data_IF_606607480069
#
_entry.id   IF_606607480069
#
_cell.length_a   1.000
_cell.length_b   1.000
_cell.length_c   1.000
_cell.angle_alpha   90.00
_cell.angle_beta   90.00
_cell.angle_gamma   90.00
#
_symmetry.space_group_name_H-M   'P 1'
#
loop_
_entity.id
_entity.type
_entity.pdbx_description
1 polymer ?
#
# COMPACT_ATOMS: atom_id res chain seq x y z
N UNK A 1 -24.72 10.16 -14.57
CA UNK A 1 -23.31 10.05 -15.27
C UNK A 1 -23.57 10.13 -16.65
N UNK A 2 -22.68 11.07 -17.11
CA UNK A 2 -22.66 11.62 -19.19
C UNK A 2 -21.50 10.91 -19.71
N UNK A 3 -21.44 9.76 -20.97
CA UNK A 3 -20.00 9.66 -21.56
C UNK A 3 -20.25 9.89 -22.74
N UNK A 4 -19.22 9.95 -23.64
CA UNK A 4 -19.54 10.30 -25.01
C UNK A 4 -19.64 8.79 -25.86
N UNK A 5 -20.89 9.14 -26.70
CA UNK A 5 -21.40 7.99 -27.59
C UNK A 5 -20.52 7.45 -28.45
N UNK A 6 -21.04 6.00 -28.22
CA UNK A 6 -20.00 5.26 -29.02
C UNK A 6 -20.54 4.74 -30.32
N UNK A 7 -19.99 4.69 -31.13
CA UNK A 7 -20.40 4.84 -32.61
C UNK A 7 -19.24 3.70 -33.40
N UNK A 8 -19.83 3.23 -35.13
CA UNK A 8 -18.86 2.49 -36.07
C UNK A 8 -17.43 2.82 -35.72
N UNK A 9 -16.72 2.12 -35.83
CA UNK A 9 -15.16 2.09 -36.06
C UNK A 9 -14.83 2.88 -34.84
N UNK A 10 -15.35 3.00 -33.35
CA UNK A 10 -14.51 3.42 -32.76
C UNK A 10 -13.96 2.45 -31.67
N UNK A 11 -12.87 3.08 -30.97
CA UNK A 11 -11.58 1.98 -30.54
C UNK A 11 -12.62 1.35 -29.18
N UNK A 12 -12.08 -0.31 -29.41
CA UNK A 12 -11.94 -0.82 -27.96
C UNK A 12 -10.61 -1.39 -27.38
N UNK A 13 -10.49 -1.26 -25.77
CA UNK A 13 -9.03 -1.71 -25.37
C UNK A 13 -8.91 -2.83 -24.42
N UNK A 14 -8.53 -3.53 -24.40
CA UNK A 14 -8.17 -4.12 -22.95
C UNK A 14 -7.48 -3.42 -21.76
N UNK A 15 -7.21 -3.99 -20.43
CA UNK A 15 -6.24 -3.78 -19.74
C UNK A 15 -5.10 -4.49 -19.93
N UNK A 16 -3.75 -4.18 -18.98
CA UNK A 16 -2.73 -5.56 -18.89
C UNK A 16 -3.21 -6.14 -17.57
N UNK A 17 -4.60 -5.95 -16.83
CA UNK A 17 -4.90 -6.02 -15.89
C UNK A 17 -3.92 -8.08 -15.49
N UNK A 18 -4.21 -8.72 -16.08
CA UNK A 18 -3.95 -9.97 -15.82
C UNK A 18 -2.47 -10.07 -16.02
N UNK A 19 -1.89 -9.38 -16.81
CA UNK A 19 -0.33 -9.14 -17.32
C UNK A 19 0.48 -8.82 -15.58
N UNK A 20 -0.06 -7.62 -15.28
CA UNK A 20 0.28 -7.01 -13.83
C UNK A 20 -0.30 -7.95 -12.71
N UNK A 21 -1.44 -8.61 -12.52
CA UNK A 21 -1.67 -9.68 -11.45
C UNK A 21 -0.32 -11.24 -11.42
N UNK A 22 0.08 -11.36 -13.04
CA UNK A 22 0.80 -12.20 -12.53
C UNK A 22 2.38 -11.52 -12.19
N UNK A 23 2.88 -10.39 -12.94
CA UNK A 23 4.15 -10.02 -12.76
C UNK A 23 3.97 -9.54 -11.32
N UNK A 24 2.94 -9.02 -10.98
CA UNK A 24 2.68 -8.85 -8.93
C UNK A 24 2.85 -10.31 -8.63
N UNK A 25 2.63 -11.13 -8.57
CA UNK A 25 2.44 -12.50 -8.42
C UNK A 25 4.12 -12.89 -8.38
N UNK A 26 4.60 -12.83 -9.07
CA UNK A 26 6.15 -13.12 -9.45
C UNK A 26 7.02 -12.12 -8.49
N UNK A 27 6.57 -10.82 -8.52
CA UNK A 27 7.80 -9.98 -7.75
C UNK A 27 6.88 -10.28 -6.38
N UNK A 28 5.80 -9.81 -5.56
CA UNK A 28 5.88 -10.46 -4.61
C UNK A 28 6.19 -11.53 -3.96
N UNK A 29 6.34 -12.85 -4.73
CA UNK A 29 6.77 -13.79 -3.98
C UNK A 29 8.79 -13.68 -3.78
N UNK A 30 9.06 -12.80 -4.39
CA UNK A 30 10.96 -12.50 -4.49
C UNK A 30 10.76 -11.44 -3.52
N UNK A 31 10.34 -10.36 -3.13
CA UNK A 31 9.91 -9.36 -2.34
C UNK A 31 9.88 -9.52 -1.27
N UNK A 32 10.40 -9.37 0.05
CA UNK A 32 10.15 -9.50 1.20
C UNK A 32 11.06 -8.20 1.45
N UNK A 33 9.72 -7.56 0.98
CA UNK A 33 9.30 -5.20 1.56
C UNK A 33 10.87 -4.71 1.07
N UNK A 34 10.95 -4.23 0.21
CA UNK A 34 11.66 -3.39 -0.44
C UNK A 34 10.41 -3.05 -1.18
N UNK A 35 10.41 -1.66 -0.55
CA UNK A 35 9.01 -0.47 -1.50
C UNK A 35 9.34 0.39 -2.96
N UNK A 36 9.38 0.29 -3.56
CA UNK A 36 9.54 0.87 -5.41
C UNK A 36 8.53 1.42 -5.30
N UNK A 37 8.71 3.26 -4.86
CA UNK A 37 8.18 4.01 -6.37
C UNK A 37 9.45 4.32 -6.68
N UNK A 38 9.30 4.24 -8.24
CA UNK A 38 8.71 5.22 -9.01
C UNK A 38 8.52 4.66 -10.25
N UNK A 39 7.36 4.99 -10.78
CA UNK A 39 7.04 5.45 -12.36
C UNK A 39 6.88 7.13 -12.54
N UNK A 40 8.10 7.55 -13.14
CA UNK A 40 7.82 9.18 -13.35
C UNK A 40 6.53 9.38 -14.11
N UNK A 41 6.70 11.19 -13.95
CA UNK A 41 6.04 11.86 -14.76
C UNK A 41 4.35 11.84 -14.69
N UNK A 42 3.73 12.86 -13.64
CA UNK A 42 2.50 13.11 -13.67
C UNK A 42 2.03 12.96 -12.56
N UNK A 43 1.50 13.97 -11.94
CA UNK A 43 0.85 14.13 -10.48
C UNK A 43 -0.07 12.43 -9.93
N UNK A 44 -0.02 12.16 -8.60
CA UNK A 44 -0.44 11.31 -7.95
C UNK A 44 0.22 9.66 -7.96
N UNK A 45 1.30 9.43 -8.32
CA UNK A 45 2.39 8.47 -7.91
C UNK A 45 2.70 8.17 -6.45
N UNK A 46 2.11 8.73 -5.35
CA UNK A 46 2.25 8.63 -4.07
C UNK A 46 0.92 7.77 -3.38
N UNK A 47 0.53 6.58 -3.92
CA UNK A 47 -0.36 5.91 -2.84
C UNK A 47 0.35 4.70 -1.84
N UNK A 48 1.33 5.40 -1.19
CA UNK A 48 1.35 4.12 0.30
C UNK A 48 2.03 2.62 -0.36
N UNK A 49 2.92 2.85 0.02
CA UNK A 49 4.05 1.39 0.37
C UNK A 49 4.13 1.06 0.97
N UNK A 50 3.21 1.19 2.57
CA UNK A 50 3.67 1.79 3.65
C UNK A 50 2.52 1.14 4.95
N UNK A 51 2.37 -0.47 4.19
CA UNK A 51 1.52 -1.00 5.55
C UNK A 51 0.90 -2.09 4.95
N UNK A 52 2.40 -3.43 4.67
CA UNK A 52 1.53 -4.98 4.43
C UNK A 52 2.75 -5.30 5.03
N UNK A 53 2.74 -5.53 6.43
CA UNK A 53 2.88 -6.68 7.50
C UNK A 53 2.61 -7.96 6.84
N UNK A 54 3.01 -9.20 6.09
CA UNK A 54 2.46 -10.50 6.29
C UNK A 54 1.40 -11.37 4.79
N UNK A 55 1.84 -10.52 3.57
CA UNK A 55 1.17 -11.26 2.66
C UNK A 55 1.68 -11.11 1.06
N UNK A 56 2.71 -11.91 1.13
CA UNK A 56 3.92 -11.55 0.04
C UNK A 56 3.26 -11.61 -1.52
N UNK A 57 3.30 -12.83 -2.40
CA UNK A 57 2.99 -12.78 -3.08
C UNK A 57 1.62 -12.38 -3.71
N UNK A 58 0.74 -12.72 -2.86
CA UNK A 58 -0.97 -12.05 -2.79
C UNK A 58 -1.02 -10.35 -2.98
N UNK A 59 -0.11 -9.73 -2.18
CA UNK A 59 -0.25 -8.49 -2.26
C UNK A 59 0.45 -7.77 -3.23
N UNK A 60 1.20 -8.75 -3.92
CA UNK A 60 2.41 -7.91 -5.39
C UNK A 60 1.01 -8.18 -6.33
N UNK A 61 0.17 -9.52 -6.59
CA UNK A 61 -0.44 -9.46 -7.58
C UNK A 61 -1.75 -9.00 -7.43
N UNK A 62 -2.35 -8.26 -6.45
CA UNK A 62 -3.12 -6.84 -6.52
C UNK A 62 -2.96 -5.73 -6.40
N UNK A 63 -1.45 -5.35 -5.87
CA UNK A 63 -0.85 -4.20 -6.87
C UNK A 63 -0.89 -4.50 -8.09
N UNK A 64 0.16 -5.20 -8.78
CA UNK A 64 0.31 -5.39 -10.16
C UNK A 64 -0.91 -5.58 -10.96
N UNK A 65 -2.13 -5.86 -10.23
CA UNK A 65 -3.54 -6.31 -10.95
C UNK A 65 -4.11 -4.64 -11.09
N UNK A 66 -3.99 -4.03 -10.03
CA UNK A 66 -4.47 -2.33 -10.18
C UNK A 66 -2.90 -1.61 -11.08
N UNK A 67 -2.18 -1.77 -11.35
CA UNK A 67 -1.35 -1.23 -12.40
C UNK A 67 -1.57 -1.29 -13.54
N UNK A 68 -1.95 -2.86 -13.94
CA UNK A 68 -2.46 -3.18 -14.87
C UNK A 68 -3.46 -3.38 -15.77
N UNK A 69 -4.66 -3.05 -14.55
CA UNK A 69 -5.65 -2.23 -14.96
C UNK A 69 -5.53 -0.28 -15.43
N UNK A 70 -4.95 0.46 -14.74
CA UNK A 70 -4.59 1.60 -14.84
C UNK A 70 -4.40 2.09 -16.78
N UNK A 71 -5.14 3.47 -17.30
CA UNK A 71 -4.99 3.56 -18.51
C UNK A 71 -3.83 3.89 -19.35
N UNK A 72 -2.81 4.15 -18.56
CA UNK A 72 -1.59 3.79 -19.43
C UNK A 72 -0.76 2.54 -19.71
N UNK A 73 -1.59 1.45 -19.05
CA UNK A 73 -1.40 -0.05 -19.25
C UNK A 73 -2.68 -0.53 -20.34
N UNK A 74 -3.83 0.45 -20.86
CA UNK A 74 -4.29 -0.01 -21.64
C UNK A 74 -3.82 -0.01 -23.02
N UNK A 75 -4.33 -1.03 -24.05
CA UNK A 75 -3.97 -0.97 -25.15
C UNK A 75 -5.08 -1.23 -26.09
N UNK A 76 -5.55 -0.43 -27.35
CA UNK A 76 -6.22 -0.65 -28.04
C UNK A 76 -6.18 -2.32 -28.87
N UNK A 77 -6.97 -3.28 -28.99
CA UNK A 77 -7.21 -4.11 -29.37
C UNK A 77 -8.21 -4.55 -30.53
N UNK A 78 -8.70 -3.41 -31.14
CA UNK A 78 -9.73 -3.51 -32.19
C UNK A 78 -10.41 -2.25 -32.17
N UNK A 79 -12.09 -2.31 -32.73
CA UNK A 79 -12.84 -1.63 -32.81
C UNK A 79 -14.32 -1.56 -33.08
N UNK A 80 -15.67 -0.96 -32.72
CA UNK A 80 -16.47 -1.41 -33.30
C UNK A 80 -16.81 -1.74 -34.39
N UNK A 81 -17.84 -1.94 -35.73
CA UNK A 81 -18.06 -3.13 -36.87
C UNK A 81 -19.11 -3.15 -37.11
N UNK A 82 -20.18 -2.88 -36.09
CA UNK A 82 -21.90 -2.34 -36.25
C UNK A 82 -22.40 -1.64 -35.69
N UNK A 83 -23.43 -1.24 -35.87
CA UNK A 83 -24.31 -0.10 -35.29
C UNK A 83 -25.48 -0.08 -35.71
N UNK A 84 -26.58 0.97 -35.79
CA UNK A 84 -28.03 1.29 -36.12
C UNK A 84 -27.58 1.37 -37.10
N UNK A 85 -29.23 0.85 -37.96
CA UNK A 85 -29.10 1.24 -39.65
C UNK A 85 -30.07 2.66 -39.90
N UNK A 86 -30.13 3.50 -38.99
CA UNK A 86 -31.07 4.77 -39.30
C UNK A 86 -30.91 5.68 -37.95
N UNK A 87 -29.62 5.17 -36.93
CA UNK A 87 -29.41 6.31 -35.66
C UNK A 87 -28.02 6.65 -36.25
N UNK A 88 -27.31 7.90 -36.53
CA UNK A 88 -26.17 8.17 -36.66
C UNK A 88 -25.76 9.18 -36.21
N UNK A 89 -24.47 9.51 -35.51
CA UNK A 89 -24.11 9.87 -34.65
C UNK A 89 -22.43 10.81 -35.19
N UNK A 90 -22.81 11.91 -35.89
CA UNK A 90 -21.70 12.64 -36.59
C UNK A 90 -21.38 11.52 -37.90
N UNK A 91 -22.22 11.53 -38.19
CA UNK A 91 -22.64 10.52 -39.36
C UNK A 91 -22.27 9.02 -39.56
N UNK A 92 -21.82 8.75 -38.47
CA UNK A 92 -21.25 7.31 -38.49
C UNK A 92 -22.31 6.51 -37.17
N UNK A 93 -22.30 5.44 -37.70
CA UNK A 93 -24.15 4.59 -37.01
C UNK A 93 -23.32 4.52 -35.85
N UNK A 94 -24.67 4.88 -34.70
CA UNK A 94 -24.57 5.11 -33.19
C UNK A 94 -24.59 3.04 -33.01
N UNK A 95 -23.67 3.11 -32.10
CA UNK A 95 -23.43 1.22 -31.64
C UNK A 95 -24.51 1.11 -29.89
N UNK A 96 -24.83 -0.21 -30.34
CA UNK A 96 -25.88 -0.59 -28.96
C UNK A 96 -25.38 -1.68 -28.27
N UNK A 97 -25.60 -1.87 -27.34
CA UNK A 97 -25.24 -3.33 -26.40
C UNK A 97 -26.43 -3.95 -26.84
N UNK A 98 -26.17 -5.56 -26.62
CA UNK A 98 -26.37 -6.93 -27.03
C UNK A 98 -26.82 -7.29 -28.69
N UNK A 99 -26.61 -6.28 -29.54
CA UNK A 99 -27.04 -5.93 -30.73
C UNK A 99 -25.53 -5.94 -31.88
N UNK A 100 -24.72 -5.09 -31.18
CA UNK A 100 -23.88 -4.85 -32.07
C UNK A 100 -22.73 -5.44 -31.50
N UNK A 101 -21.24 -5.09 -32.35
CA UNK A 101 -20.04 -6.23 -32.22
C UNK A 101 -19.24 -5.15 -32.33
N UNK A 102 -18.03 -5.75 -31.97
CA UNK A 102 -16.88 -4.87 -32.16
C UNK A 102 -15.69 -6.42 -32.38
N UNK A 103 -14.71 -6.29 -33.58
CA UNK A 103 -13.54 -6.96 -33.51
C UNK A 103 -12.47 -6.58 -32.37
N UNK A 104 -12.06 -7.97 -31.84
CA UNK A 104 -10.91 -7.69 -31.06
C UNK A 104 -10.10 -8.85 -31.43
N UNK A 105 -8.54 -8.74 -31.54
CA UNK A 105 -7.13 -9.14 -31.56
C UNK A 105 -6.59 -9.93 -31.05
N UNK A 106 -7.09 -10.02 -29.57
CA UNK A 106 -6.54 -10.91 -28.37
C UNK A 106 -7.47 -12.02 -28.21
N UNK A 107 -8.34 -12.12 -28.65
CA UNK A 107 -9.71 -13.32 -28.52
C UNK A 107 -9.82 -14.29 -29.89
N UNK A 108 -9.47 -15.10 -29.91
CA UNK A 108 -9.91 -16.26 -31.24
C UNK A 108 -11.47 -16.16 -31.73
N UNK A 109 -12.27 -16.14 -32.31
CA UNK A 109 -13.55 -16.86 -32.06
C UNK A 109 -14.66 -15.80 -33.25
N UNK A 110 -13.90 -14.21 -33.43
CA UNK A 110 -14.66 -13.83 -34.66
C UNK A 110 -15.53 -12.36 -33.21
N UNK A 111 -15.85 -11.49 -34.20
CA UNK A 111 -16.55 -10.34 -33.53
C UNK A 111 -17.75 -10.59 -31.59
N UNK A 112 -16.94 -9.68 -31.22
CA UNK A 112 -17.66 -9.80 -29.77
C UNK A 112 -18.63 -8.42 -30.05
N UNK A 113 -19.99 -9.14 -28.87
CA UNK A 113 -21.26 -8.73 -28.79
C UNK A 113 -20.38 -7.47 -27.73
N UNK A 114 -21.34 -6.19 -28.27
CA UNK A 114 -21.45 -4.93 -27.06
C UNK A 114 -21.91 -5.84 -25.78
N UNK A 115 -22.15 -5.73 -24.65
CA UNK A 115 -22.39 -6.13 -23.39
C UNK A 115 -23.00 -5.41 -22.52
N UNK A 116 -22.27 -4.15 -22.83
CA UNK A 116 -22.93 -3.01 -21.73
C UNK A 116 -23.89 -1.84 -22.55
N UNK A 117 -24.35 -0.82 -22.04
CA UNK A 117 -24.84 0.58 -22.68
C UNK A 117 -25.23 1.26 -21.51
N UNK A 118 -26.19 2.53 -21.98
CA UNK A 118 -27.10 3.38 -20.91
C UNK A 118 -28.16 2.39 -20.48
N UNK A 119 -28.58 2.83 -19.21
CA UNK A 119 -29.71 1.94 -18.50
C UNK A 119 -31.50 2.54 -19.10
N UNK A 120 -30.67 4.13 -20.02
CA UNK A 120 -32.18 4.75 -19.65
C UNK A 120 -31.96 5.55 -21.40
N UNK A 121 -31.23 5.42 -21.83
CA UNK A 121 -31.24 5.84 -23.43
C UNK A 121 -31.07 4.65 -24.13
N UNK A 122 -31.96 4.37 -25.39
CA UNK A 122 -32.15 3.35 -25.94
C UNK A 122 -32.39 3.83 -27.22
N UNK A 123 -31.06 3.27 -28.56
CA UNK A 123 -31.49 2.90 -30.00
C UNK A 123 -31.67 2.07 -30.33
N UNK A 124 -32.88 2.11 -31.10
CA UNK A 124 -33.69 0.97 -31.95
C UNK A 124 -34.16 -0.08 -30.48
N UNK A 125 -34.36 0.86 -29.43
CA UNK A 125 -35.09 -0.54 -28.39
C UNK A 125 -34.22 -0.96 -27.53
N UNK A 126 -32.47 -0.87 -28.18
CA UNK A 126 -31.39 -1.54 -27.21
C UNK A 126 -30.62 -0.23 -26.24
N UNK A 127 -30.00 -0.53 -25.38
CA UNK A 127 -29.04 0.30 -24.71
C UNK A 127 -28.17 0.78 -25.31
N UNK A 128 -27.76 2.22 -25.10
CA UNK A 128 -27.34 2.81 -26.20
C UNK A 128 -25.57 2.90 -25.92
N UNK A 129 -24.69 2.22 -26.49
CA UNK A 129 -23.41 1.89 -25.74
C UNK A 129 -22.36 3.29 -26.19
N UNK A 130 -21.79 3.80 -25.03
CA UNK A 130 -21.05 4.61 -24.56
C UNK A 130 -19.03 4.30 -24.29
N UNK A 131 -18.31 5.28 -24.43
CA UNK A 131 -17.31 5.67 -24.01
C UNK A 131 -16.73 4.49 -22.58
N UNK A 132 -16.29 3.43 -22.15
CA UNK A 132 -16.15 2.94 -21.30
C UNK A 132 -17.09 1.70 -20.79
N UNK A 133 -18.58 1.68 -21.74
CA UNK A 133 -19.27 0.63 -21.55
C UNK A 133 -18.25 -0.64 -22.26
N UNK A 134 -18.60 -2.04 -22.19
CA UNK A 134 -17.63 -3.07 -22.02
C UNK A 134 -18.25 -4.31 -23.46
N UNK A 135 -17.61 -4.85 -24.10
CA UNK A 135 -18.03 -5.66 -24.83
C UNK A 135 -18.54 -7.44 -23.87
N UNK A 136 -18.43 -8.45 -24.44
CA UNK A 136 -18.81 -9.93 -23.90
C UNK A 136 -17.17 -10.30 -23.28
N UNK A 137 -15.73 -9.64 -24.22
CA UNK A 137 -15.12 -10.40 -23.92
C UNK A 137 -13.83 -9.27 -22.48
N UNK A 138 -14.64 -8.35 -22.38
CA UNK A 138 -14.54 -7.75 -20.87
C UNK A 138 -13.72 -6.22 -21.63
N UNK A 139 -13.46 -5.70 -23.07
CA UNK A 139 -12.86 -4.86 -23.85
C UNK A 139 -13.64 -4.09 -23.38
N UNK A 140 -13.13 -2.61 -23.01
CA UNK A 140 -13.52 -0.98 -23.10
C UNK A 140 -13.73 0.20 -24.24
N UNK A 141 -14.98 0.34 -24.89
CA UNK A 141 -14.91 1.51 -26.11
C UNK A 141 -14.05 2.50 -25.23
N UNK A 142 -13.15 2.89 -25.58
CA UNK A 142 -11.68 3.88 -25.13
C UNK A 142 -12.03 5.60 -25.94
N UNK A 143 -12.39 5.55 -26.81
CA UNK A 143 -13.14 6.80 -27.38
C UNK A 143 -14.35 6.38 -28.52
N UNK A 144 -15.28 7.76 -28.53
CA UNK A 144 -16.71 7.92 -28.48
C UNK A 144 -16.70 9.18 -29.74
N UNK A 145 -17.96 9.80 -29.39
CA UNK A 145 -18.11 11.11 -30.02
C UNK A 145 -17.68 12.10 -29.48
N UNK A 146 -17.19 13.22 -30.45
CA UNK A 146 -16.59 14.37 -29.65
C UNK A 146 -17.18 15.26 -28.75
N UNK A 147 -18.59 15.20 -29.28
CA UNK A 147 -19.58 16.35 -28.66
C UNK A 147 -20.77 15.73 -28.38
N UNK A 148 -20.60 14.68 -28.75
CA UNK A 148 -22.09 13.70 -28.24
C UNK A 148 -22.37 13.11 -27.18
N UNK A 149 -22.78 13.32 -26.14
CA UNK A 149 -22.49 12.34 -24.32
C UNK A 149 -24.38 12.17 -24.87
N UNK A 150 -24.01 10.44 -24.14
CA UNK A 150 -25.36 9.82 -23.84
C UNK A 150 -25.39 9.86 -22.05
N UNK A 151 -26.37 9.99 -21.42
CA UNK A 151 -26.49 9.68 -20.38
C UNK A 151 -26.71 8.24 -19.46
N UNK A 152 -27.34 8.48 -18.45
CA UNK A 152 -27.54 6.98 -17.95
C UNK A 152 -26.54 6.65 -16.64
N UNK A 153 -26.78 5.26 -15.62
CA UNK A 153 -26.42 4.23 -15.59
C UNK A 153 -25.84 3.46 -16.56
N UNK A 154 -25.45 2.46 -15.89
CA UNK A 154 -25.06 1.13 -16.87
C UNK A 154 -26.13 -0.15 -16.80
N UNK A 155 -26.37 -0.42 -17.99
CA UNK A 155 -27.05 -1.58 -18.24
C UNK A 155 -26.19 -2.86 -18.62
N UNK A 156 -26.41 -3.90 -18.28
CA UNK A 156 -25.28 -4.85 -18.84
C UNK A 156 -26.40 -5.93 -19.26
N UNK A 157 -26.51 -6.19 -20.90
CA UNK A 157 -27.17 -7.11 -21.65
C UNK A 157 -26.72 -8.40 -21.65
N UNK A 158 -25.70 -8.64 -21.59
CA UNK A 158 -25.08 -9.98 -22.16
C UNK A 158 -23.96 -10.18 -20.90
N UNK A 159 -23.81 -11.39 -21.05
CA UNK A 159 -22.40 -12.39 -19.88
C UNK A 159 -21.17 -11.73 -20.58
N UNK A 160 -20.57 -11.37 -19.51
CA UNK A 160 -18.89 -10.52 -19.89
C UNK A 160 -18.20 -11.52 -18.99
N UNK A 161 -17.10 -12.18 -19.40
CA UNK A 161 -16.01 -13.00 -19.58
C UNK A 161 -14.49 -11.94 -19.22
N UNK A 162 -14.60 -11.60 -17.74
CA UNK A 162 -13.67 -10.68 -17.30
C UNK A 162 -11.97 -10.85 -17.71
N UNK A 163 -11.47 -10.00 -17.64
CA UNK A 163 -9.70 -10.40 -18.12
C UNK A 163 -8.72 -10.95 -17.06
N UNK A 164 -9.30 -10.89 -15.78
CA UNK A 164 -8.94 -11.22 -14.67
C UNK A 164 -9.92 -12.76 -14.16
N UNK A 165 -9.59 -13.81 -14.46
CA UNK A 165 -10.76 -15.18 -14.17
C UNK A 165 -11.25 -14.94 -12.86
N UNK A 166 -12.28 -14.48 -12.72
CA UNK A 166 -13.08 -14.47 -11.05
C UNK A 166 -12.35 -16.28 -10.20
N UNK A 167 -12.48 -17.02 -10.90
CA UNK A 167 -11.91 -17.68 -9.86
C UNK A 167 -10.30 -17.49 -9.55
N UNK A 168 -9.30 -17.19 -10.35
CA UNK A 168 -8.05 -16.47 -10.46
C UNK A 168 -7.70 -15.53 -9.08
N UNK A 169 -8.75 -14.74 -9.39
CA UNK A 169 -8.59 -13.62 -8.17
C UNK A 169 -9.18 -14.44 -7.10
N UNK A 170 -10.19 -15.17 -6.86
CA UNK A 170 -10.40 -15.61 -5.75
C UNK A 170 -9.99 -15.95 -5.04
N UNK A 171 -8.78 -17.17 -5.83
CA UNK A 171 -7.66 -17.89 -5.42
C UNK A 171 -6.48 -17.54 -5.09
N UNK A 172 -5.75 -16.34 -5.65
CA UNK A 172 -5.15 -15.61 -5.04
C UNK A 172 -5.15 -14.63 -3.72
N UNK A 173 -6.44 -14.22 -3.79
CA UNK A 173 -7.00 -14.03 -2.27
C UNK A 173 -7.17 -14.91 -1.07
N UNK A 174 -7.75 -15.98 -1.20
CA UNK A 174 -7.43 -17.24 -0.41
C UNK A 174 -6.20 -17.40 -0.29
N UNK A 175 -5.01 -17.31 -0.85
CA UNK A 175 -3.61 -17.54 -0.82
C UNK A 175 -3.46 -16.63 0.25
N UNK A 176 -3.50 -15.35 -0.14
CA UNK A 176 -3.10 -14.35 0.54
C UNK A 176 -3.77 -14.56 1.93
N UNK A 177 -5.00 -14.92 2.30
CA UNK A 177 -5.66 -14.78 3.49
C UNK A 177 -5.31 -16.08 4.16
N UNK A 178 -5.19 -16.80 3.34
CA UNK A 178 -4.77 -18.38 4.16
C UNK A 178 -3.03 -18.23 5.07
N UNK A 179 -1.97 -17.19 4.01
CA UNK A 179 -0.86 -17.38 4.32
C UNK A 179 -1.02 -15.95 5.63
N UNK A 180 -2.02 -15.21 5.65
CA UNK A 180 -2.17 -14.39 6.92
C UNK A 180 -2.79 -14.94 7.86
N UNK A 181 -3.23 -15.70 8.30
CA UNK A 181 -4.00 -16.69 9.20
C UNK A 181 -2.55 -17.52 9.57
N UNK A 182 -1.42 -18.01 9.27
CA UNK A 182 -0.37 -18.33 9.51
C UNK A 182 0.50 -17.57 9.99
N UNK A 183 0.53 -15.83 9.54
CA UNK A 183 1.70 -14.93 10.26
C UNK A 183 0.67 -14.46 11.71
N UNK A 184 -0.73 -14.06 11.82
CA UNK A 184 -1.15 -13.41 12.61
C UNK A 184 -2.57 -14.24 13.20
N UNK A 185 -2.72 -13.51 14.21
CA UNK A 185 -4.01 -14.13 15.25
C UNK A 185 -5.78 -14.06 14.11
N UNK A 186 -6.63 -14.83 14.02
CA UNK A 186 -7.50 -14.80 13.27
C UNK A 186 -8.23 -13.23 13.22
N UNK A 187 -8.38 -13.10 14.65
CA UNK A 187 -8.85 -11.05 14.83
C UNK A 187 -8.44 -10.53 13.86
N UNK A 188 -6.86 -10.12 14.14
CA UNK A 188 -6.06 -9.62 13.86
C UNK A 188 -6.62 -9.51 11.96
N UNK A 189 -6.21 -10.60 11.71
CA UNK A 189 -6.69 -10.92 10.35
C UNK A 189 -8.37 -10.37 9.64
N UNK A 190 -8.76 -10.63 10.29
CA UNK A 190 -10.29 -10.60 10.10
C UNK A 190 -10.57 -9.38 10.34
N UNK A 191 -10.18 -8.67 11.08
CA UNK A 191 -10.35 -6.83 11.65
C UNK A 191 -9.58 -6.11 10.48
N UNK A 192 -8.73 -6.94 9.89
CA UNK A 192 -7.92 -6.21 8.72
C UNK A 192 -8.48 -6.26 7.15
N UNK A 193 -9.03 -7.33 7.53
CA UNK A 193 -9.60 -7.29 5.94
C UNK A 193 -11.35 -6.75 6.05
N UNK A 194 -11.86 -7.03 7.08
CA UNK A 194 -13.00 -5.85 6.78
C UNK A 194 -12.77 -4.46 6.98
N UNK A 195 -11.91 -4.15 7.63
CA UNK A 195 -11.64 -2.78 7.73
C UNK A 195 -10.77 -2.11 6.24
N UNK A 196 -10.18 -3.37 5.37
CA UNK A 196 -9.77 -3.01 4.20
C UNK A 196 -11.03 -2.88 3.41
N UNK A 197 -11.88 -4.01 3.24
CA UNK A 197 -13.31 -4.12 2.03
C UNK A 197 -13.98 -2.53 2.70
N UNK A 198 -13.95 -2.04 4.08
CA UNK A 198 -14.99 -0.94 4.15
C UNK A 198 -13.97 0.67 3.61
N UNK A 199 -13.05 0.38 3.65
CA UNK A 199 -12.01 1.52 3.62
C UNK A 199 -11.98 1.42 1.92
N UNK A 200 -11.79 -0.04 1.05
CA UNK A 200 -11.82 0.36 -0.07
C UNK A 200 -13.44 0.76 -0.77
N UNK A 201 -14.72 0.15 -0.12
CA UNK A 201 -15.64 1.38 -0.77
C UNK A 201 -15.68 2.38 -0.55
N UNK A 202 -15.35 2.92 0.81
CA UNK A 202 -15.26 4.46 0.81
C UNK A 202 -14.57 5.07 0.02
N UNK A 203 -13.30 4.60 -0.34
CA UNK A 203 -12.14 4.85 -1.38
C UNK A 203 -12.90 5.16 -2.70
N UNK A 204 -13.65 3.83 -3.46
CA UNK A 204 -14.41 3.99 -4.72
C UNK A 204 -15.48 4.68 -4.90
N UNK A 205 -16.08 4.94 -3.59
CA UNK A 205 -17.04 5.68 -3.62
C UNK A 205 -16.16 7.83 -3.49
N UNK A 206 -15.78 7.42 -2.72
CA UNK A 206 -15.03 8.90 -3.04
C UNK A 206 -14.04 9.01 -4.26
N UNK A 207 -13.76 8.68 -4.39
CA UNK A 207 -12.98 8.30 -5.62
C UNK A 207 -13.61 8.64 -7.22
N UNK A 208 -14.93 7.77 -7.35
CA UNK A 208 -16.02 7.88 -8.23
C UNK A 208 -16.46 9.23 -8.53
N UNK A 209 -16.49 9.87 -7.06
CA UNK A 209 -17.59 11.26 -7.01
C UNK A 209 -16.35 12.46 -7.18
N UNK A 210 -14.91 12.34 -6.96
CA UNK A 210 -13.43 13.33 -6.72
C UNK A 210 -13.04 13.07 -8.53
N UNK A 211 -13.07 12.02 -8.85
CA UNK A 211 -11.93 11.54 -10.25
C UNK A 211 -12.90 11.16 -11.44
N UNK A 212 -14.40 10.68 -11.29
CA UNK A 212 -14.57 9.94 -12.21
C UNK A 212 -15.50 8.67 -12.27
N UNK A 213 -16.31 8.26 -12.35
CA UNK A 213 -16.79 6.87 -12.18
C UNK A 213 -15.97 6.11 -13.41
N UNK A 214 -15.14 5.02 -13.14
CA UNK A 214 -13.93 4.11 -13.78
C UNK A 214 -12.82 4.87 -14.32
N UNK A 215 -12.63 6.25 -13.50
CA UNK A 215 -11.27 6.91 -13.66
C UNK A 215 -10.14 6.03 -13.06
N UNK A 216 -8.90 6.18 -13.30
CA UNK A 216 -7.97 5.83 -12.50
C UNK A 216 -7.76 6.44 -11.30
N UNK A 217 -8.22 7.86 -10.74
CA UNK A 217 -7.97 8.43 -9.47
C UNK A 217 -9.17 7.51 -8.83
N UNK A 218 -10.17 6.86 -9.86
CA UNK A 218 -10.89 6.14 -8.54
C UNK A 218 -10.53 4.23 -7.93
N UNK A 219 -9.96 4.45 -8.60
CA UNK A 219 -9.17 3.04 -8.59
C UNK A 219 -8.18 2.82 -7.52
N UNK A 220 -7.23 3.98 -7.98
CA UNK A 220 -6.17 4.37 -6.87
C UNK A 220 -6.66 4.69 -5.61
N UNK A 221 -7.88 5.37 -5.91
CA UNK A 221 -8.56 6.23 -4.31
C UNK A 221 -9.27 4.83 -3.35
N UNK A 222 -9.93 3.87 -3.95
CA UNK A 222 -10.51 2.48 -3.47
C UNK A 222 -9.05 1.90 -3.08
N UNK A 223 -8.21 1.58 -3.54
CA UNK A 223 -6.46 1.10 -3.02
C UNK A 223 -6.23 1.43 -1.91
N UNK A 224 -6.33 3.03 -1.97
CA UNK A 224 -5.89 3.22 -0.71
C UNK A 224 -6.89 3.44 0.42
N UNK A 225 -7.99 3.99 0.12
CA UNK A 225 -8.89 3.41 1.05
C UNK A 225 -9.02 2.35 1.34
N UNK A 226 -8.70 0.97 1.01
CA UNK A 226 -8.46 -0.61 1.46
C UNK A 226 -7.13 -0.80 2.15
N UNK A 227 -6.25 -0.18 1.77
CA UNK A 227 -5.16 0.04 3.24
C UNK A 227 -5.05 0.60 4.35
N UNK A 228 -5.68 1.78 3.86
CA UNK A 228 -5.87 3.00 5.19
C UNK A 228 -7.03 1.78 6.14
N UNK A 229 -8.08 1.77 5.38
CA UNK A 229 -8.94 0.43 6.14
C UNK A 229 -8.67 -0.42 6.67
N UNK A 230 -7.74 -1.66 6.49
CA UNK A 230 -7.25 -2.37 6.42
C UNK A 230 -6.08 -1.87 7.46
N UNK A 231 -5.05 -1.41 7.37
CA UNK A 231 -4.23 -1.02 8.48
C UNK A 231 -4.68 0.10 10.27
N UNK A 232 -6.25 0.21 9.82
CA UNK A 232 -7.26 0.70 11.32
C UNK A 232 -7.92 -0.45 11.81
N UNK A 233 -8.44 -1.27 10.72
CA UNK A 233 -8.69 -2.69 11.39
C UNK A 233 -7.86 -3.48 12.02
N UNK A 234 -6.88 -3.63 11.65
CA UNK A 234 -5.63 -4.88 12.25
C UNK A 234 -5.40 -4.07 13.36
N UNK A 235 -5.02 -2.68 13.35
CA UNK A 235 -4.74 -1.85 14.89
C UNK A 235 -6.21 -2.16 15.98
N UNK A 236 -7.53 -2.03 15.18
CA UNK A 236 -8.09 -2.74 16.09
C UNK A 236 -8.32 -4.04 16.28
N UNK A 237 -8.18 -4.87 15.54
CA UNK A 237 -8.00 -6.15 16.35
C UNK A 237 -6.91 -7.11 16.82
N UNK A 238 -5.42 -6.03 16.79
CA UNK A 238 -4.72 -5.70 17.79
C UNK A 238 -5.16 -5.63 19.41
N UNK A 239 -5.51 -4.61 19.60
CA UNK A 239 -6.44 -4.10 20.72
C UNK A 239 -7.41 -4.94 21.34
N UNK A 240 -8.24 -5.67 20.51
CA UNK A 240 -8.76 -6.64 21.09
C UNK A 240 -8.21 -7.80 21.34
N UNK A 241 -7.64 -8.42 20.45
CA UNK A 241 -6.35 -9.46 21.24
C UNK A 241 -6.12 -9.11 22.67
N UNK A 242 -5.26 -7.98 22.97
CA UNK A 242 -4.83 -7.47 23.78
C UNK A 242 -5.70 -7.33 25.25
N UNK A 243 -7.17 -7.54 25.07
CA UNK A 243 -8.20 -7.20 26.14
C UNK A 243 -8.68 -8.67 25.84
N UNK A 244 -9.12 -9.15 25.35
CA UNK A 244 -10.01 -10.29 25.52
C UNK A 244 -9.65 -11.42 24.47
N UNK A 245 -10.01 -12.45 24.74
CA UNK A 245 -9.60 -13.96 24.29
C UNK A 245 -11.13 -14.41 23.58
N UNK A 246 -11.09 -15.87 22.82
CA UNK A 246 -12.00 -16.43 21.83
C UNK A 246 -11.57 -17.39 22.50
N UNK A 247 -12.83 -17.74 23.50
CA UNK A 247 -13.02 -19.50 24.36
C UNK A 247 -13.82 -20.34 23.23
N UNK A 248 -13.57 -21.07 22.27
CA UNK A 248 -14.66 -22.07 21.56
C UNK A 248 -14.76 -23.39 22.53
N UNK A 249 -15.36 -23.32 23.17
CA UNK A 249 -16.02 -25.19 23.99
C UNK A 249 -16.75 -25.81 22.82
N UNK A 250 -15.87 -26.40 22.38
CA UNK A 250 -15.88 -27.29 21.45
C UNK A 250 -16.78 -27.39 19.80
N UNK A 251 -16.54 -27.96 19.02
CA UNK A 251 -17.13 -27.60 17.66
C UNK A 251 -18.76 -28.26 17.22
N UNK A 252 -19.59 -27.45 18.01
CA UNK A 252 -20.87 -27.30 17.51
C UNK A 252 -21.26 -26.72 16.47
N UNK A 253 -22.44 -27.43 15.89
CA UNK A 253 -23.15 -26.47 14.33
C UNK A 253 -23.36 -25.19 13.93
N UNK A 254 -23.33 -24.71 15.17
CA UNK A 254 -24.76 -23.19 15.55
C UNK A 254 -23.78 -21.71 16.11
N UNK A 255 -22.50 -21.86 15.60
CA UNK A 255 -22.06 -20.87 16.39
C UNK A 255 -21.75 -20.43 17.65
N UNK A 256 -23.12 -21.17 18.42
CA UNK A 256 -23.58 -20.87 19.78
C UNK A 256 -22.43 -20.59 21.51
N UNK A 257 -21.55 -21.43 21.32
CA UNK A 257 -20.04 -21.65 22.12
C UNK A 257 -19.37 -20.63 21.66
N UNK A 258 -19.23 -20.15 21.03
CA UNK A 258 -18.17 -18.84 20.97
C UNK A 258 -17.98 -17.45 22.14
N UNK A 259 -17.07 -17.86 23.12
CA UNK A 259 -17.54 -16.65 23.94
C UNK A 259 -16.22 -15.67 23.81
N UNK A 260 -16.61 -14.45 24.17
CA UNK A 260 -15.30 -13.91 24.34
C UNK A 260 -15.48 -13.47 25.51
N UNK A 261 -14.16 -13.78 26.24
CA UNK A 261 -14.12 -13.43 27.73
C UNK A 261 -12.77 -12.46 27.93
N UNK A 262 -12.51 -11.22 28.72
CA UNK A 262 -11.77 -10.43 28.85
C UNK A 262 -10.70 -11.59 29.52
N UNK A 263 -9.27 -11.45 28.92
CA UNK A 263 -8.57 -12.15 29.78
C UNK A 263 -8.25 -11.35 30.34
N UNK A 264 -7.73 -12.57 31.58
CA UNK A 264 -7.76 -12.07 33.24
C UNK A 264 -6.15 -12.15 32.98
N UNK A 265 -5.51 -10.68 33.80
CA UNK A 265 -4.40 -10.64 33.99
C UNK A 265 -3.87 -12.29 34.85
N UNK A 266 -2.68 -12.18 34.55
CA UNK A 266 -2.36 -13.29 35.75
C UNK A 266 -2.18 -13.02 37.37
N UNK A 267 -2.68 -13.62 38.09
CA UNK A 267 -3.01 -13.14 39.57
C UNK A 267 -1.44 -13.01 40.28
N UNK A 268 -0.29 -13.15 39.29
CA UNK A 268 0.92 -12.85 40.41
C UNK A 268 1.69 -11.47 39.66
N UNK A 269 1.00 -10.59 39.15
CA UNK A 269 1.09 -9.34 38.99
C UNK A 269 0.74 -8.41 39.88
N UNK A 270 1.74 -7.81 40.79
CA UNK A 270 1.09 -7.27 41.89
C UNK A 270 0.31 -6.08 41.13
N UNK A 271 -1.15 -5.77 41.75
CA UNK A 271 -1.88 -4.83 41.63
C UNK A 271 -1.01 -3.27 41.01
N UNK A 272 -0.89 -2.70 39.71
CA UNK A 272 -0.40 -1.24 39.12
C UNK A 272 -1.45 -0.56 40.03
N UNK A 273 -1.19 -0.32 40.76
CA UNK A 273 -1.88 1.71 41.79
C UNK A 273 -2.33 2.61 40.84
N UNK A 274 -3.22 2.59 40.59
CA UNK A 274 -3.94 4.32 39.98
C UNK A 274 -2.60 5.54 40.48
N UNK A 275 -1.91 5.94 38.89
CA UNK A 275 -0.97 6.51 39.47
C UNK A 275 -1.10 7.43 40.60
N UNK A 276 -0.43 7.35 41.63
CA UNK A 276 -0.44 8.87 42.53
C UNK A 276 0.26 10.41 42.04
N UNK A 277 -0.63 11.23 42.32
CA UNK A 277 -0.57 12.83 41.98
C UNK A 277 0.25 13.35 43.09
N UNK A 278 1.61 13.51 42.98
CA UNK A 278 2.40 14.29 43.70
C UNK A 278 1.60 15.71 44.14
N UNK A 279 2.21 15.94 44.91
CA UNK A 279 1.45 17.19 45.77
C UNK A 279 1.26 19.11 44.76
N UNK A 280 2.53 18.80 43.69
CA UNK A 280 2.36 19.50 42.46
C UNK A 280 1.89 19.00 41.31
N UNK A 281 0.94 18.02 41.80
CA UNK A 281 -0.46 17.88 40.69
C UNK A 281 0.53 17.24 39.11
N UNK A 282 1.74 16.69 39.60
CA UNK A 282 2.19 15.62 38.71
C UNK A 282 2.23 14.36 38.93
N UNK A 283 1.95 13.06 37.97
CA UNK A 283 2.38 11.58 38.43
C UNK A 283 3.43 11.33 38.67
N UNK A 284 3.76 10.77 39.78
CA UNK A 284 4.46 10.14 40.85
C UNK A 284 5.10 8.89 40.00
N UNK A 285 6.24 8.60 39.23
CA UNK A 285 6.84 7.61 38.42
C UNK A 285 6.60 6.71 39.54
N UNK A 286 6.08 5.60 39.61
CA UNK A 286 5.93 4.25 39.93
C UNK A 286 6.73 3.14 39.54
N UNK A 287 7.55 2.78 39.91
CA UNK A 287 8.73 1.47 39.47
C UNK A 287 8.45 0.41 38.66
N UNK A 288 7.04 0.34 38.42
CA UNK A 288 5.85 -0.67 38.09
C UNK A 288 6.06 -1.44 36.52
N UNK A 289 6.04 0.18 35.42
CA UNK A 289 5.89 0.01 34.30
C UNK A 289 7.28 -0.42 34.07
N UNK A 290 7.44 -1.77 33.11
CA UNK A 290 8.34 -2.24 32.90
C UNK A 290 9.10 -1.66 31.46
N UNK A 291 10.64 -0.90 32.21
CA UNK A 291 11.09 -0.01 31.57
C UNK A 291 11.48 -0.20 29.62
N UNK A 292 10.26 0.14 28.90
CA UNK A 292 11.46 -0.22 27.42
C UNK A 292 12.62 0.96 26.80
N UNK A 293 13.63 -0.02 26.65
CA UNK A 293 15.00 0.49 26.56
C UNK A 293 14.44 0.75 24.83
N UNK A 294 15.20 2.19 24.53
CA UNK A 294 15.48 2.55 23.24
C UNK A 294 16.72 3.55 22.67
N UNK A 295 16.19 3.73 21.83
CA UNK A 295 17.66 4.86 21.36
C UNK A 295 17.46 6.32 21.95
N UNK A 296 15.64 6.94 21.99
CA UNK A 296 15.53 8.27 22.70
C UNK A 296 15.40 7.82 24.19
N UNK A 297 15.51 6.67 25.00
CA UNK A 297 15.69 6.43 26.01
C UNK A 297 17.13 6.61 26.22
N UNK A 298 18.14 5.94 25.82
CA UNK A 298 19.14 5.48 26.52
C UNK A 298 20.26 6.45 25.88
N UNK A 299 20.48 6.93 24.94
CA UNK A 299 21.46 7.99 24.06
C UNK A 299 20.35 9.60 23.77
N UNK A 300 21.64 10.95 24.13
CA UNK A 300 20.88 11.89 23.56
C UNK A 300 20.27 12.34 22.45
N UNK A 301 19.47 13.49 22.58
CA UNK A 301 18.26 13.34 21.47
C UNK A 301 19.52 14.07 20.32
N UNK A 302 20.68 14.98 20.51
CA UNK A 302 21.70 15.39 19.22
C UNK A 302 22.93 15.63 19.53
N UNK A 303 23.58 15.50 18.92
CA UNK A 303 24.89 15.89 18.74
C UNK A 303 25.53 17.38 19.65
N UNK A 304 27.02 16.87 20.05
CA UNK A 304 27.48 17.59 21.30
C UNK A 304 27.92 19.20 20.41
N UNK A 305 27.93 20.18 20.48
CA UNK A 305 28.14 21.53 19.21
C UNK A 305 29.38 21.26 18.48
N UNK A 306 29.77 21.48 17.52
CA UNK A 306 30.93 21.18 16.53
C UNK A 306 31.02 19.99 16.46
N UNK A 307 30.37 18.60 17.03
CA UNK A 307 30.33 17.22 16.12
C UNK A 307 30.08 17.48 14.33
N UNK A 308 28.69 17.83 14.24
CA UNK A 308 28.49 17.62 13.05
C UNK A 308 29.22 18.51 11.87
N UNK A 309 29.87 19.81 12.53
CA UNK A 309 30.88 20.34 11.19
C UNK A 309 32.09 19.84 11.21
N UNK A 310 32.28 18.89 12.17
CA UNK A 310 33.62 18.41 12.40
C UNK A 310 33.49 16.86 10.97
N UNK A 311 32.44 16.54 11.30
CA UNK A 311 32.16 15.15 10.30
C UNK A 311 31.72 16.04 8.85
N UNK A 312 31.11 17.30 8.60
CA UNK A 312 31.25 17.76 7.69
C UNK A 312 32.34 18.14 6.96
N UNK A 313 33.60 18.71 7.70
CA UNK A 313 34.68 19.34 7.23
C UNK A 313 35.44 17.84 6.95
N UNK A 314 35.63 16.65 8.12
CA UNK A 314 36.45 15.75 7.66
C UNK A 314 36.18 15.08 6.12
N UNK A 315 34.66 15.14 5.77
CA UNK A 315 34.29 14.63 4.55
C UNK A 315 34.21 15.65 3.47
N UNK A 316 34.65 16.85 3.62
CA UNK A 316 34.70 18.13 2.69
C UNK A 316 35.90 17.57 1.32
N UNK A 317 35.15 17.53 0.22
CA UNK A 317 36.62 17.14 -0.65
C UNK A 317 37.52 18.69 -0.79
N UNK A 318 38.62 18.40 -0.28
CA UNK A 318 39.84 19.98 -0.73
C UNK A 318 40.11 20.42 -1.88
N UNK A 319 40.21 19.11 -3.13
CA UNK A 319 40.95 19.38 -4.22
C UNK A 319 40.15 18.47 -5.08
N UNK A 320 40.24 19.59 -6.76
CA UNK A 320 39.74 19.00 -8.04
C UNK A 320 38.36 19.64 -8.41
N UNK A 321 38.26 19.84 -9.60
CA UNK A 321 36.71 20.16 -9.81
C UNK A 321 35.42 20.09 -8.52
N UNK A 322 35.57 18.92 -8.05
CA UNK A 322 34.22 18.91 -7.01
C UNK A 322 34.43 19.74 -6.04
N UNK A 323 35.57 20.60 -5.15
CA UNK A 323 35.91 20.94 -3.77
C UNK A 323 35.15 21.54 -3.44
N UNK A 324 35.06 21.53 -1.76
CA UNK A 324 34.11 22.30 -1.33
C UNK A 324 32.68 21.07 -1.29
N UNK A 325 32.30 20.31 -1.86
CA UNK A 325 31.66 19.34 -1.69
C UNK A 325 32.20 18.03 -0.40
N UNK A 326 31.13 17.26 -0.33
CA UNK A 326 31.02 15.96 0.26
C UNK A 326 30.86 15.04 -0.23
N UNK A 327 32.04 13.83 0.11
CA UNK A 327 31.99 12.37 -0.29
C UNK A 327 31.39 11.82 1.06
N UNK A 328 30.37 11.12 0.57
CA UNK A 328 29.82 10.14 1.45
C UNK A 328 30.44 9.04 1.54
N UNK A 329 30.31 7.94 2.63
CA UNK A 329 30.92 6.95 2.87
C UNK A 329 30.37 5.67 1.50
N UNK A 330 29.40 5.65 0.98
CA UNK A 330 28.73 5.16 -0.49
C UNK A 330 29.15 5.76 -1.13
N UNK A 331 30.18 6.73 -1.62
CA UNK A 331 30.94 6.73 -2.79
C UNK A 331 30.38 8.21 -3.55
N UNK A 332 28.95 8.66 -3.08
CA UNK A 332 28.50 9.64 -3.63
C UNK A 332 29.14 10.99 -3.06
N UNK A 333 29.11 12.08 -4.32
CA UNK A 333 29.73 13.58 -4.42
C UNK A 333 28.52 14.77 -4.21
N UNK A 334 28.03 14.77 -3.17
CA UNK A 334 27.06 15.77 -3.06
C UNK A 334 27.00 17.28 -2.18
N UNK A 335 26.38 18.50 -2.24
CA UNK A 335 26.41 19.41 -2.18
C UNK A 335 26.77 19.72 -0.23
N UNK A 336 27.28 19.92 -0.03
CA UNK A 336 27.69 20.16 1.86
C UNK A 336 26.09 20.67 2.12
N UNK A 337 25.02 21.30 1.94
CA UNK A 337 23.81 21.66 2.25
C UNK A 337 22.75 20.49 1.86
N UNK A 338 22.98 19.41 0.96
CA UNK A 338 21.89 18.57 0.34
C UNK A 338 21.70 18.36 1.18
N UNK A 339 19.85 18.24 0.97
CA UNK A 339 18.85 17.95 2.18
C UNK A 339 18.72 16.46 2.69
N UNK A 340 18.81 15.66 1.58
CA UNK A 340 19.73 14.06 1.99
C UNK A 340 20.38 13.93 2.41
N UNK A 341 21.80 14.68 2.86
CA UNK A 341 22.74 14.04 3.91
C UNK A 341 21.84 13.77 4.96
N UNK A 342 22.93 12.67 5.74
CA UNK A 342 22.01 11.95 7.22
C UNK A 342 23.89 12.02 7.99
N UNK A 343 24.08 12.23 8.68
CA UNK A 343 25.16 11.64 9.70
C UNK A 343 24.73 10.36 10.54
N UNK A 344 25.44 8.83 10.21
CA UNK A 344 24.90 8.24 10.78
C UNK A 344 26.50 8.03 11.44
N UNK A 345 26.09 6.85 12.66
CA UNK A 345 27.51 5.89 13.80
C UNK A 345 27.40 4.81 12.65
N UNK A 346 29.20 4.64 12.09
CA UNK A 346 29.63 3.63 11.81
C UNK A 346 29.35 2.32 12.08
N UNK A 347 29.35 2.02 13.38
CA UNK A 347 28.53 1.47 14.60
C UNK A 347 27.26 1.68 14.73
N UNK A 348 25.95 1.11 14.56
CA UNK A 348 24.75 1.16 15.11
C UNK A 348 24.88 1.03 16.32
N UNK A 349 23.90 2.38 16.28
CA UNK A 349 23.47 2.42 18.13
C UNK A 349 22.64 1.54 18.87
N UNK A 350 21.62 0.56 17.94
CA UNK A 350 21.13 -0.47 18.80
C UNK A 350 22.33 -1.55 19.13
N UNK A 351 23.75 -1.42 18.04
CA UNK A 351 24.39 -2.45 18.06
C UNK A 351 25.11 -2.66 19.23
N UNK A 352 25.69 -1.30 19.83
CA UNK A 352 26.63 -0.73 20.20
C UNK A 352 25.73 -0.68 22.01
N UNK A 353 24.34 -0.45 21.79
CA UNK A 353 23.64 -0.77 23.24
C UNK A 353 23.84 -2.67 23.35
N UNK A 354 23.29 -3.49 22.72
CA UNK A 354 23.17 -4.45 22.62
C UNK A 354 24.97 -5.82 23.19
N UNK A 355 25.81 -4.55 22.86
CA UNK A 355 27.54 -4.92 23.45
C UNK A 355 27.86 -4.66 24.57
N UNK A 356 27.57 -2.85 24.44
CA UNK A 356 28.45 -2.38 25.66
C UNK A 356 27.54 -1.48 26.16
N UNK A 357 26.71 -0.74 25.33
CA UNK A 357 25.74 -0.07 26.22
C UNK A 357 25.02 -0.34 27.25
N UNK A 358 24.14 -1.51 27.59
CA UNK A 358 23.24 -1.78 28.33
C UNK A 358 24.02 -1.97 29.30
N UNK A 359 25.62 -1.80 29.62
CA UNK A 359 26.85 -2.50 30.74
C UNK A 359 27.32 -0.89 31.04
N UNK A 360 26.75 0.32 30.67
CA UNK A 360 27.54 1.43 30.77
C UNK A 360 27.25 2.17 31.53
N UNK A 361 27.75 3.54 31.87
CA UNK A 361 26.79 4.44 32.35
C UNK A 361 26.77 5.80 30.86
N UNK A 362 25.37 6.98 31.33
CA UNK A 362 25.10 7.49 30.95
C UNK A 362 26.19 8.75 30.37
N UNK A 363 26.86 8.58 30.64
CA UNK A 363 27.97 9.66 30.05
C UNK A 363 28.89 8.72 28.95
N UNK A 364 29.05 7.78 29.52
CA UNK A 364 30.13 7.02 27.98
C UNK A 364 29.13 6.39 27.03
N UNK A 365 27.95 6.13 27.13
CA UNK A 365 27.00 6.11 25.77
C UNK A 365 27.10 7.19 25.43
N UNK A 366 27.08 8.77 25.51
CA UNK A 366 27.41 10.11 25.33
C UNK A 366 28.43 10.67 24.75
N UNK A 367 29.46 9.70 24.66
CA UNK A 367 30.59 9.99 24.58
C UNK A 367 31.01 9.05 22.90
N UNK A 368 30.09 7.82 23.21
CA UNK A 368 30.02 7.11 21.68
C UNK A 368 29.53 7.90 21.11
N UNK A 369 28.12 8.28 21.35
CA UNK A 369 27.27 8.92 20.55
C UNK A 369 27.61 10.29 20.33
N UNK A 370 29.07 10.83 20.48
CA UNK A 370 29.78 12.02 19.71
C UNK A 370 30.78 11.74 19.28
N UNK A 371 31.33 10.63 19.18
CA UNK A 371 32.37 10.13 18.64
C UNK A 371 33.03 10.29 17.07
N UNK A 372 33.07 10.89 16.83
CA UNK A 372 33.11 11.86 15.47
C UNK A 372 33.92 10.56 14.43
N UNK A 373 34.67 10.14 15.15
CA UNK A 373 35.81 8.89 14.54
C UNK A 373 34.42 7.66 14.05
N UNK A 374 33.92 7.28 14.59
CA UNK A 374 32.58 6.74 14.71
C UNK A 374 31.51 6.91 13.45
N UNK A 375 31.44 8.13 13.28
CA UNK A 375 30.42 8.79 12.06
C UNK A 375 31.40 8.68 10.65
N UNK A 376 30.01 8.81 10.38
CA UNK A 376 30.15 8.75 8.22
C UNK A 376 29.33 9.55 7.76
N UNK A 377 29.37 10.21 6.42
CA UNK A 377 28.00 10.50 6.04
C UNK A 377 27.37 9.63 4.93
N UNK A 378 25.99 9.76 5.15
CA UNK A 378 25.44 8.80 3.62
C UNK A 378 24.16 9.93 3.87
N UNK A 379 23.86 9.59 2.39
CA UNK A 379 22.42 9.58 1.96
C UNK A 379 21.38 9.10 2.88
N UNK A 380 20.19 9.85 2.82
CA UNK A 380 19.20 9.36 3.71
C UNK A 380 18.15 7.91 3.25
N UNK A 381 18.25 8.05 1.67
CA UNK A 381 17.93 6.46 1.61
C UNK A 381 18.99 5.64 1.66
N UNK A 382 20.14 5.72 1.53
CA UNK A 382 20.77 4.56 2.21
C UNK A 382 20.82 4.43 3.42
N UNK A 383 20.95 5.10 4.34
CA UNK A 383 20.60 5.05 5.39
C UNK A 383 19.30 4.55 5.82
N UNK A 384 18.21 4.72 5.79
CA UNK A 384 16.79 3.94 5.65
C UNK A 384 17.08 2.63 5.62
N UNK A 385 17.74 2.51 4.58
CA UNK A 385 17.74 1.29 3.89
C UNK A 385 18.59 0.20 4.49
N UNK A 386 19.59 0.94 5.37
CA UNK A 386 20.38 0.18 6.27
C UNK A 386 20.08 -0.32 7.49
N UNK A 387 18.86 0.89 8.49
CA UNK A 387 18.37 0.92 9.26
C UNK A 387 17.37 -0.44 8.72
N UNK A 388 16.35 -0.34 7.70
CA UNK A 388 15.01 -1.02 7.48
C UNK A 388 15.92 -3.09 7.63
N UNK A 389 17.16 -2.91 7.17
CA UNK A 389 17.80 -3.99 7.33
C UNK A 389 18.12 -4.62 7.93
N UNK A 390 18.73 -4.08 8.95
CA UNK A 390 18.71 -4.64 10.53
C UNK A 390 17.58 -4.67 11.37
N UNK A 391 16.77 -4.05 11.41
CA UNK A 391 15.01 -4.18 11.81
C UNK A 391 14.89 -5.88 10.72
N UNK A 392 14.93 -5.79 9.86
CA UNK A 392 14.68 -7.60 9.07
C UNK A 392 15.61 -8.51 9.90
N UNK A 393 16.64 -8.20 9.77
CA UNK A 393 17.93 -9.25 10.81
C UNK A 393 17.37 -9.43 12.08
N UNK A 394 16.20 -9.25 12.75
CA UNK A 394 16.03 -9.18 13.80
C UNK A 394 17.18 -8.63 15.00
N UNK A 395 17.85 -7.04 14.79
CA UNK A 395 18.36 -6.73 15.25
C UNK A 395 17.83 -5.28 16.32
N UNK A 396 17.32 -5.77 17.43
CA UNK A 396 16.81 -5.29 18.92
C UNK A 396 17.31 -4.53 19.95
N UNK A 397 16.93 -3.41 20.70
CA UNK A 397 17.48 -3.12 21.68
C UNK A 397 17.29 -4.10 22.75
N UNK A 398 17.91 -4.62 23.35
CA UNK A 398 18.36 -5.69 24.29
C UNK A 398 16.90 -5.07 25.47
N UNK A 399 16.63 -5.88 26.53
CA UNK A 399 15.51 -5.14 27.51
C UNK A 399 16.32 -5.07 28.88
N UNK A 400 17.49 -6.10 29.09
CA UNK A 400 18.22 -6.49 29.91
C UNK A 400 19.13 -5.45 30.25
N UNK A 401 19.70 -4.76 31.76
CA UNK A 401 20.89 -3.70 31.96
C UNK A 401 21.74 -4.62 32.86
N UNK A 402 23.04 -4.29 32.77
CA UNK A 402 24.44 -5.18 33.60
C UNK A 402 24.45 -4.36 34.76
N UNK A 403 25.57 -4.47 36.00
CA UNK A 403 25.49 -4.22 36.86
C UNK A 403 26.01 -2.45 36.73
N UNK A 404 26.64 -2.05 35.68
CA UNK A 404 27.22 -0.70 35.38
C UNK A 404 26.63 0.39 34.69
N UNK A 405 25.21 -0.20 34.76
CA UNK A 405 24.06 0.64 34.06
C UNK A 405 24.24 1.55 34.64
N UNK A 406 23.62 2.91 34.31
CA UNK A 406 23.55 4.13 34.86
C UNK A 406 22.40 5.19 34.25
#
# INVERSE_FOLDING_TARGET
MTAAAARLDDPIEHSSALGGLLAGLAIGAGAVLIGIAVIGTGGLGAVALAAMVGAGAATGAGIGQLIGSLSFACSETGQIRSGSSNVYINGKPAARAHLDNAECSDHPGGPKILAQGSDSVYINGQPAARVGDRTVCDAKISAGSPNVCIGGGTATTDAIDPEVPVWLERSVMALGLASAFVLASPVLVMAGLAGGIAGGMAGHWAGGELFGEGSDGQKLMAFGGALLGGGIGAKGGKAFDARYEIKVQGFGSNLGNVKVVPKKVPVDSPEASPPLRGADGRFVRTSENPVQYNRKSQYPSGYRTGVKDKVLDANTIQDGPDAGKILTADMDVVHRNDPRITIEHNKPVVEHWNEQGYNSTRAARNDFYNDVDNMSIRLRSANSSDGAKMAADGVRYRQDVGPDYE
#
